data_IF_625325057936
#
_entry.id   IF_625325057936
#
_cell.length_a   1.000
_cell.length_b   1.000
_cell.length_c   1.000
_cell.angle_alpha   90.00
_cell.angle_beta   90.00
_cell.angle_gamma   90.00
#
_symmetry.space_group_name_H-M   'P 1'
#
loop_
_entity.id
_entity.type
_entity.pdbx_description
1 polymer ?
#
# COMPACT_ATOMS: atom_id res chain seq x y z
N UNK A 1 39.46 -13.96 7.67
CA UNK A 1 38.21 -14.40 7.90
C UNK A 1 37.19 -14.20 8.66
N UNK A 2 36.07 -13.25 8.35
CA UNK A 2 35.17 -13.29 9.13
C UNK A 2 34.20 -13.68 9.04
N UNK A 3 33.36 -14.29 10.02
CA UNK A 3 32.68 -14.93 10.15
C UNK A 3 31.21 -14.00 10.06
N UNK A 4 30.36 -13.96 8.94
CA UNK A 4 29.04 -13.36 8.95
C UNK A 4 28.41 -13.61 7.73
N UNK A 5 28.89 -14.51 6.57
CA UNK A 5 27.93 -14.93 5.71
C UNK A 5 26.92 -16.33 5.27
N UNK A 6 26.57 -16.23 6.80
CA UNK A 6 25.80 -17.84 6.49
C UNK A 6 24.05 -17.49 7.41
N UNK A 7 23.41 -16.51 6.83
CA UNK A 7 21.97 -16.87 6.88
C UNK A 7 21.19 -16.36 5.63
N UNK A 8 20.56 -17.53 5.67
CA UNK A 8 19.57 -17.58 4.08
C UNK A 8 19.45 -18.03 3.02
N UNK A 9 19.84 -19.29 3.13
CA UNK A 9 19.49 -20.30 2.52
C UNK A 9 18.35 -21.16 2.63
N UNK A 10 17.41 -20.09 2.11
CA UNK A 10 15.72 -21.07 2.39
C UNK A 10 14.63 -19.75 2.68
N UNK A 11 14.45 -18.58 2.74
CA UNK A 11 13.84 -18.11 3.21
C UNK A 11 13.28 -16.83 1.41
N UNK A 12 12.01 -16.63 1.49
CA UNK A 12 12.05 -15.69 0.18
C UNK A 12 12.50 -14.78 0.14
N UNK A 13 12.98 -13.84 -0.71
CA UNK A 13 13.12 -12.52 -0.64
C UNK A 13 12.00 -11.57 -0.45
N UNK A 14 10.70 -11.58 -0.55
CA UNK A 14 9.92 -11.19 -0.32
C UNK A 14 8.91 -12.07 -0.16
N UNK A 15 8.09 -12.37 0.96
CA UNK A 15 6.68 -12.77 1.38
C UNK A 15 5.63 -12.92 0.50
N UNK A 16 4.67 -13.10 -0.36
CA UNK A 16 3.48 -12.75 -1.01
C UNK A 16 2.29 -12.86 -0.46
N UNK A 17 1.17 -12.44 -0.12
CA UNK A 17 0.06 -12.60 0.07
C UNK A 17 -1.09 -11.70 -0.88
N UNK A 18 -2.14 -12.59 -1.41
CA UNK A 18 -2.93 -12.35 -2.32
C UNK A 18 -4.05 -12.55 -1.45
N UNK A 19 -5.19 -11.62 -1.62
CA UNK A 19 -6.08 -11.68 -1.16
C UNK A 19 -7.80 -11.03 -2.55
N UNK A 20 -8.41 -11.55 -2.10
CA UNK A 20 -9.72 -11.09 -3.30
C UNK A 20 -10.62 -10.72 -2.61
N UNK A 21 -10.89 -9.42 -2.42
CA UNK A 21 -11.87 -8.71 -2.18
C UNK A 21 -12.44 -8.78 -0.92
N UNK A 22 -11.38 -8.85 0.44
CA UNK A 22 -11.63 -8.38 1.66
C UNK A 22 -11.82 -7.07 1.82
N UNK A 23 -12.15 -6.30 3.00
CA UNK A 23 -12.39 -5.20 3.71
C UNK A 23 -11.44 -4.62 3.27
N UNK A 24 -11.15 -3.10 2.78
CA UNK A 24 -9.75 -2.61 2.95
C UNK A 24 -9.03 -2.19 4.71
N UNK A 25 -9.95 -2.37 5.26
CA UNK A 25 -9.77 -2.19 7.09
C UNK A 25 -8.87 -3.28 7.49
N UNK A 26 -9.37 -4.50 7.04
CA UNK A 26 -8.64 -5.58 7.41
C UNK A 26 -7.30 -5.85 6.99
N UNK A 27 -6.73 -5.29 5.72
CA UNK A 27 -5.43 -5.78 4.69
C UNK A 27 -4.77 -4.06 5.83
N UNK A 28 -5.67 -3.03 5.87
CA UNK A 28 -4.48 -1.72 6.68
C UNK A 28 -4.49 -2.28 7.98
N UNK A 29 -5.21 -3.18 9.17
CA UNK A 29 -4.97 -3.96 10.17
C UNK A 29 -3.14 -4.54 9.87
N UNK A 30 -3.32 -6.06 8.75
CA UNK A 30 -2.46 -6.76 8.32
C UNK A 30 -1.47 -6.01 8.31
N UNK A 31 -1.25 -4.45 7.27
CA UNK A 31 0.07 -3.81 6.97
C UNK A 31 0.43 -3.39 8.05
N UNK A 32 -0.13 -2.73 9.14
CA UNK A 32 0.38 -2.15 10.26
C UNK A 32 0.56 -2.96 11.29
N UNK A 33 0.33 -4.57 11.40
CA UNK A 33 0.87 -5.43 12.06
C UNK A 33 2.15 -5.85 11.83
N UNK A 34 1.98 -6.08 10.47
CA UNK A 34 3.44 -7.03 9.91
C UNK A 34 4.59 -6.01 10.23
N UNK A 35 4.33 -4.58 9.11
CA UNK A 35 5.41 -2.67 9.44
C UNK A 35 5.76 -3.31 10.86
N UNK A 36 4.96 -3.12 12.32
CA UNK A 36 5.27 -2.83 13.28
C UNK A 36 5.89 -4.60 14.19
N UNK A 37 5.83 -5.29 13.55
CA UNK A 37 6.31 -6.58 14.62
C UNK A 37 7.31 -7.43 13.14
N UNK A 38 7.35 -7.63 11.96
CA UNK A 38 7.63 -8.71 11.49
C UNK A 38 9.44 -7.64 10.93
N UNK A 39 10.40 -8.61 10.70
CA UNK A 39 11.78 -7.94 10.10
C UNK A 39 12.09 -8.68 7.93
N UNK A 40 10.54 -9.11 8.05
CA UNK A 40 11.27 -9.52 6.61
C UNK A 40 10.39 -8.95 5.92
N UNK A 41 10.40 -8.91 4.33
CA UNK A 41 9.81 -8.09 3.18
C UNK A 41 8.40 -8.92 2.83
N UNK A 42 7.41 -8.26 2.67
CA UNK A 42 5.89 -8.71 2.53
C UNK A 42 5.44 -7.42 1.08
N UNK A 43 4.92 -8.22 0.11
CA UNK A 43 4.22 -7.88 -0.86
C UNK A 43 2.87 -8.37 -0.71
N UNK A 44 1.64 -7.21 -0.30
CA UNK A 44 0.51 -7.61 -0.47
C UNK A 44 -0.53 -6.99 -0.88
N UNK A 45 -1.44 -8.06 -1.95
CA UNK A 45 -1.90 -7.67 -3.06
C UNK A 45 -3.79 -8.23 -2.49
N UNK A 46 -4.76 -7.05 -3.02
CA UNK A 46 -5.97 -7.67 -2.49
C UNK A 46 -6.84 -6.65 -3.87
N UNK A 47 -7.68 -7.59 -4.39
CA UNK A 47 -8.09 -7.69 -5.97
C UNK A 47 -9.84 -7.23 -5.07
N UNK A 48 -9.61 -6.42 -4.84
CA UNK A 48 -11.22 -5.38 -4.87
C UNK A 48 -11.04 -5.32 -3.08
N UNK A 49 -12.28 -4.18 -2.74
CA UNK A 49 -12.96 -4.65 -1.84
C UNK A 49 -14.54 -5.01 -1.92
N UNK A 50 -15.19 -5.41 -0.56
CA UNK A 50 -16.40 -5.84 -0.97
C UNK A 50 -17.45 -4.54 -0.37
N UNK A 51 -17.16 -3.55 -0.03
CA UNK A 51 -18.11 -2.23 -0.41
C UNK A 51 -16.82 -1.13 -0.39
N UNK A 52 -17.88 -0.18 -1.25
CA UNK A 52 -17.31 1.07 -1.68
C UNK A 52 -16.74 1.80 -0.13
N UNK A 53 -15.67 2.24 0.13
CA UNK A 53 -15.57 2.75 1.37
C UNK A 53 -14.26 4.20 0.69
N UNK A 54 -14.54 4.64 2.13
CA UNK A 54 -13.27 6.26 1.97
C UNK A 54 -12.50 6.28 3.01
N UNK A 55 -11.37 6.23 2.69
CA UNK A 55 -9.98 5.91 3.16
C UNK A 55 -9.35 6.70 3.54
N UNK A 56 -9.47 7.77 4.13
CA UNK A 56 -8.65 8.92 4.89
C UNK A 56 -7.51 9.02 5.52
N UNK A 57 -6.51 9.93 4.56
CA UNK A 57 -5.33 10.07 5.83
C UNK A 57 -5.46 10.21 7.00
N UNK A 58 -4.38 9.64 8.22
CA UNK A 58 -4.05 9.97 9.07
C UNK A 58 -4.53 10.97 9.81
N UNK A 59 -3.95 12.49 8.96
CA UNK A 59 -4.27 13.57 9.85
C UNK A 59 -5.52 13.90 9.39
N UNK A 60 -6.30 13.75 8.50
CA UNK A 60 -7.80 13.83 7.71
C UNK A 60 -9.00 14.29 8.70
N UNK A 61 -9.37 15.35 8.55
CA UNK A 61 -10.81 15.71 9.51
C UNK A 61 -11.79 15.76 8.63
N UNK A 62 -12.56 14.54 9.01
CA UNK A 62 -14.03 14.38 8.08
C UNK A 62 -14.87 15.48 7.30
N UNK A 63 -14.92 16.95 8.31
CA UNK A 63 -15.55 17.83 8.09
C UNK A 63 -14.92 18.35 6.80
N UNK A 64 -13.63 18.69 6.74
CA UNK A 64 -13.22 19.44 5.91
C UNK A 64 -13.07 18.44 4.45
N UNK A 65 -12.78 17.67 4.80
CA UNK A 65 -12.50 16.51 3.64
C UNK A 65 -13.26 15.58 2.85
N UNK A 66 -14.94 15.89 3.64
CA UNK A 66 -16.12 14.68 3.08
C UNK A 66 -17.30 15.75 2.95
N UNK A 67 -18.13 15.26 1.82
CA UNK A 67 -19.38 15.71 1.74
C UNK A 67 -20.53 14.67 3.13
N UNK A 68 -20.40 14.97 4.23
CA UNK A 68 -21.23 14.40 5.32
C UNK A 68 -22.45 14.01 4.70
N UNK A 69 -23.10 14.92 4.28
CA UNK A 69 -24.66 14.85 4.33
C UNK A 69 -24.78 13.35 2.86
N UNK A 70 -23.85 13.24 2.16
CA UNK A 70 -24.39 12.29 1.35
C UNK A 70 -23.34 10.90 1.65
N UNK A 71 -22.41 11.10 2.38
CA UNK A 71 -21.97 9.80 3.55
C UNK A 71 -22.87 9.36 4.11
N UNK A 72 -23.48 10.18 4.91
CA UNK A 72 -24.51 9.45 5.85
C UNK A 72 -25.74 9.33 4.99
N UNK A 73 -26.00 9.83 4.25
CA UNK A 73 -27.43 9.36 3.01
C UNK A 73 -27.25 8.08 2.77
N UNK A 74 -25.76 7.52 1.83
CA UNK A 74 -25.33 6.68 1.42
C UNK A 74 -24.74 5.77 2.15
N UNK A 75 -24.85 5.92 3.22
CA UNK A 75 -24.15 5.44 4.11
C UNK A 75 -22.87 4.32 3.89
N UNK A 76 -22.04 5.14 3.38
CA UNK A 76 -20.39 5.20 2.91
C UNK A 76 -19.46 4.98 4.01
N UNK A 77 -18.99 4.15 4.33
CA UNK A 77 -18.05 3.27 5.14
C UNK A 77 -16.83 4.61 5.11
N UNK A 78 -16.27 5.32 6.35
CA UNK A 78 -15.22 5.73 6.58
C UNK A 78 -14.45 5.71 7.55
N UNK A 79 -13.01 5.29 6.72
CA UNK A 79 -11.91 4.85 7.56
C UNK A 79 -11.16 5.84 7.66
N UNK A 80 -10.30 5.65 8.85
CA UNK A 80 -9.05 6.27 8.67
C UNK A 80 -7.46 5.49 8.99
N UNK A 81 -6.71 5.48 7.71
CA UNK A 81 -5.49 4.91 7.30
C UNK A 81 -4.47 5.13 8.47
N UNK A 82 -3.22 4.37 8.75
CA UNK A 82 -2.39 4.16 9.85
C UNK A 82 -1.27 5.65 8.96
N UNK A 83 -1.33 5.49 8.16
CA UNK A 83 -0.15 6.72 7.04
C UNK A 83 -0.88 7.53 6.44
N UNK A 84 0.39 8.75 6.05
CA UNK A 84 -0.20 10.12 5.84
C UNK A 84 -0.82 10.17 4.32
N UNK A 85 -1.11 11.40 3.43
CA UNK A 85 -1.56 11.38 3.00
C UNK A 85 -2.99 11.78 2.63
N UNK A 86 -3.59 12.23 1.05
CA UNK A 86 -4.86 12.47 1.01
C UNK A 86 -6.14 11.14 1.37
N UNK A 87 -7.48 11.76 0.52
CA UNK A 87 -8.54 10.94 1.27
C UNK A 87 -8.72 10.19 -0.17
N UNK A 88 -8.91 9.01 -0.20
CA UNK A 88 -8.93 8.60 -1.71
C UNK A 88 -10.51 7.26 -1.08
N UNK A 89 -11.51 7.06 -2.16
CA UNK A 89 -12.52 6.58 -2.59
C UNK A 89 -12.34 4.78 -3.30
N UNK A 90 -12.59 3.58 -2.80
CA UNK A 90 -11.99 2.15 -2.78
C UNK A 90 -13.08 1.39 -3.39
N UNK A 91 -13.21 0.40 -3.48
CA UNK A 91 -14.35 -0.81 -3.99
C UNK A 91 -14.00 -1.47 -4.71
N UNK A 92 -15.01 -2.44 -5.26
CA UNK A 92 -14.98 -3.83 -6.12
C UNK A 92 -13.63 -3.84 -7.01
N UNK A 93 -13.44 -2.84 -7.58
CA UNK A 93 -12.66 -2.17 -9.14
C UNK A 93 -11.39 -2.38 -8.73
N UNK A 94 -11.00 -1.39 -7.15
CA UNK A 94 -10.15 -1.20 -6.98
C UNK A 94 -8.65 -2.56 -6.47
N UNK A 95 -7.43 -2.36 -7.08
CA UNK A 95 -6.34 -3.48 -7.04
C UNK A 95 -5.38 -2.36 -5.67
N UNK A 96 -5.42 -2.97 -4.67
CA UNK A 96 -4.47 -2.54 -3.91
C UNK A 96 -3.37 -3.18 -3.72
N UNK A 97 -2.52 -2.50 -3.33
CA UNK A 97 -0.89 -3.38 -3.53
C UNK A 97 0.03 -2.78 -2.37
N UNK A 98 0.39 -3.18 -1.49
CA UNK A 98 0.83 -2.83 -0.59
C UNK A 98 2.45 -3.32 -0.35
N UNK A 99 3.78 -2.87 -0.76
CA UNK A 99 5.25 -2.96 -0.55
C UNK A 99 5.71 -3.20 1.10
N UNK A 100 5.93 -3.49 1.90
CA UNK A 100 6.32 -3.32 2.88
C UNK A 100 8.05 -3.92 2.69
N UNK A 101 9.11 -3.42 2.81
CA UNK A 101 10.43 -3.20 2.74
C UNK A 101 11.79 -2.95 3.78
N UNK A 102 12.49 -3.83 3.96
CA UNK A 102 13.70 -3.65 4.99
C UNK A 102 14.94 -2.88 3.71
N UNK A 103 15.24 -1.69 4.75
CA UNK A 103 16.05 -0.96 4.37
C UNK A 103 17.21 -0.98 3.60
N UNK A 104 18.04 -2.67 4.11
CA UNK A 104 18.86 -2.91 3.52
C UNK A 104 18.36 -3.89 2.45
N UNK A 105 17.25 -4.08 1.93
CA UNK A 105 17.04 -4.69 0.73
C UNK A 105 16.50 -3.91 -0.82
N UNK A 106 16.71 -2.44 -0.04
CA UNK A 106 16.95 -1.34 -0.63
C UNK A 106 17.50 -0.31 -0.64
N UNK A 107 19.36 -0.56 -0.99
CA UNK A 107 19.99 0.03 -0.13
C UNK A 107 20.24 1.55 -0.66
N UNK A 108 19.77 1.87 -2.09
CA UNK A 108 19.46 2.70 -2.62
C UNK A 108 18.03 3.89 -2.72
N UNK A 109 17.11 3.24 -1.80
CA UNK A 109 15.94 4.02 -2.01
C UNK A 109 15.72 5.14 -0.67
N UNK A 110 15.63 6.21 -0.38
CA UNK A 110 15.82 7.03 0.45
C UNK A 110 14.51 7.23 1.19
N UNK A 111 13.98 7.26 2.16
CA UNK A 111 12.69 6.57 2.45
C UNK A 111 11.57 8.01 3.03
N UNK A 112 11.79 8.27 1.78
CA UNK A 112 10.53 9.93 1.39
C UNK A 112 9.68 9.63 0.20
N UNK A 113 8.46 10.03 0.45
CA UNK A 113 7.43 9.38 -1.44
C UNK A 113 8.28 9.48 -2.36
N UNK A 114 9.45 10.59 -2.58
CA UNK A 114 9.60 10.86 -4.26
C UNK A 114 10.55 9.63 -4.56
N UNK A 115 11.53 9.23 -3.76
CA UNK A 115 12.90 8.45 -3.70
C UNK A 115 11.76 7.10 -4.13
N UNK A 116 10.88 6.60 -3.20
CA UNK A 116 10.09 5.68 -3.18
C UNK A 116 9.40 5.42 -4.57
N UNK A 117 8.55 6.57 -4.90
CA UNK A 117 7.80 6.66 -6.32
C UNK A 117 8.69 6.61 -7.32
N UNK A 118 9.84 7.29 -7.68
CA UNK A 118 10.82 6.83 -8.47
C UNK A 118 11.03 5.70 -8.69
N UNK A 119 11.83 4.89 -7.25
CA UNK A 119 12.21 3.31 -7.39
C UNK A 119 11.00 2.43 -7.68
N UNK A 120 9.63 2.52 -7.42
CA UNK A 120 8.54 2.05 -7.57
C UNK A 120 7.94 2.10 -8.85
N UNK A 121 7.93 3.08 -9.74
CA UNK A 121 7.75 3.14 -11.32
C UNK A 121 8.57 2.31 -11.90
N UNK A 122 9.90 1.53 -11.49
CA UNK A 122 10.49 0.92 -12.70
C UNK A 122 9.73 -0.68 -12.09
N UNK A 123 9.50 -0.69 -11.42
CA UNK A 123 8.19 -2.24 -11.22
C UNK A 123 7.07 -2.03 -11.57
N UNK A 124 6.48 -0.73 -11.74
CA UNK A 124 5.04 -0.81 -12.47
C UNK A 124 5.30 -0.42 -13.94
N UNK A 125 6.46 0.24 -14.54
CA UNK A 125 6.91 0.28 -15.97
C UNK A 125 6.47 -1.22 -16.78
N UNK A 126 7.20 -2.61 -15.91
CA UNK A 126 7.59 -3.66 -16.61
C UNK A 126 6.03 -4.47 -16.81
N UNK A 127 5.12 -4.39 -15.06
CA UNK A 127 3.61 -4.57 -15.23
C UNK A 127 2.89 -4.31 -16.07
N UNK A 128 3.20 -3.00 -16.71
CA UNK A 128 2.31 -2.60 -17.27
C UNK A 128 2.63 -2.08 -18.55
N UNK A 129 3.99 -3.01 -19.04
CA UNK A 129 4.55 -2.89 -20.40
C UNK A 129 3.47 -2.86 -21.29
N UNK A 130 3.39 -2.30 -22.62
CA UNK A 130 2.42 -2.53 -23.69
C UNK A 130 0.55 -2.46 -23.22
N UNK A 131 0.62 -1.90 -22.07
CA UNK A 131 -0.89 -1.18 -21.41
C UNK A 131 -0.57 0.06 -21.61
N UNK A 132 -0.93 0.54 -22.74
CA UNK A 132 -1.22 2.18 -23.12
C UNK A 132 0.17 2.36 -22.74
N UNK A 133 -0.40 3.83 -21.96
CA UNK A 133 1.13 4.91 -21.90
C UNK A 133 1.20 5.09 -20.53
N UNK A 134 0.90 3.73 -19.28
CA UNK A 134 0.97 4.18 -18.04
C UNK A 134 1.92 4.28 -17.45
N UNK A 135 2.14 5.15 -16.74
CA UNK A 135 3.19 5.88 -15.83
C UNK A 135 3.09 6.10 -15.13
N UNK A 136 4.07 5.92 -13.33
CA UNK A 136 3.54 6.45 -11.87
C UNK A 136 4.07 7.91 -12.70
N UNK A 137 3.16 8.74 -11.86
CA UNK A 137 3.12 10.30 -11.62
C UNK A 137 3.33 10.65 -10.19
N UNK A 138 3.87 11.45 -9.71
CA UNK A 138 3.94 12.88 -8.65
C UNK A 138 2.61 13.67 -9.25
N UNK A 139 1.65 14.23 -8.33
CA UNK A 139 0.64 14.87 -8.46
C UNK A 139 1.66 16.36 -7.78
N UNK A 140 1.65 16.78 -8.62
CA UNK A 140 2.16 18.71 -8.43
C UNK A 140 1.01 19.57 -8.20
#
# INVERSE_FOLDING_TARGET
MTLGQSRKVGLPLMNLVRYKGIPILQQLHLEEKLLRTSSDNWCIINDGTNAATIVMGMSGKPSELLELGHVLQDQIPVIRRFTGGGTVIVDHGTIFISLICNKEAVPSVLPYPRSIMSWSSLLYNEVFQGIGDFQLRENG
#
